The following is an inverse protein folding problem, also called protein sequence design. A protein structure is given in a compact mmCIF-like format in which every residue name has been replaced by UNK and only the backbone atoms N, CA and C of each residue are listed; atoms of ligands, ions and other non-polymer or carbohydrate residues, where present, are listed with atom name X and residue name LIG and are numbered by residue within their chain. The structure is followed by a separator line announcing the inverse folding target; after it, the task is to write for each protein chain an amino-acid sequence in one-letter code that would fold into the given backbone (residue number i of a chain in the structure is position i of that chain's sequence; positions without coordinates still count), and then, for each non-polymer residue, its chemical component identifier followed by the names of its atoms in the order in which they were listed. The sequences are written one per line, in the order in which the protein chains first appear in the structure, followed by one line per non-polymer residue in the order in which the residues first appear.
data_IF_626405220103
#
_entry.id   IF_626405220103
#
_cell.length_a   1.000
_cell.length_b   1.000
_cell.length_c   1.000
_cell.angle_alpha   90.00
_cell.angle_beta   90.00
_cell.angle_gamma   90.00
#
_symmetry.space_group_name_H-M   'P 1'
#
loop_
_entity.id
_entity.type
_entity.pdbx_description
1 polymer ?
#
# COMPACT_ATOMS: atom_id res chain seq x y z
N UNK A 1 24.92 -6.82 9.70
CA UNK A 1 24.65 -5.65 8.49
C UNK A 1 23.83 -6.25 7.61
N UNK A 2 22.79 -5.30 7.27
CA UNK A 2 21.65 -5.74 6.29
C UNK A 2 21.47 -5.16 4.85
N UNK A 3 21.09 -5.77 3.90
CA UNK A 3 20.91 -5.02 2.64
C UNK A 3 19.67 -4.47 2.52
N UNK A 4 18.76 -4.00 2.03
CA UNK A 4 18.01 -3.05 2.17
C UNK A 4 17.70 -2.80 0.61
N UNK A 5 16.73 -3.22 -0.09
CA UNK A 5 16.12 -2.71 -1.23
C UNK A 5 14.73 -2.35 -1.32
N UNK A 6 14.85 -1.18 -2.59
CA UNK A 6 13.08 -0.91 -2.59
C UNK A 6 12.68 -0.84 -3.84
N UNK A 7 10.95 -1.10 -3.97
CA UNK A 7 10.67 -0.65 -5.24
C UNK A 7 9.35 -0.03 -5.62
N UNK A 8 9.50 0.93 -6.19
CA UNK A 8 8.35 2.06 -6.51
C UNK A 8 7.33 1.50 -7.28
N UNK A 9 6.24 1.51 -7.23
CA UNK A 9 4.98 1.19 -8.09
C UNK A 9 4.17 2.20 -8.06
N UNK A 10 3.75 3.56 -9.19
CA UNK A 10 2.67 4.11 -9.81
C UNK A 10 1.54 3.77 -9.71
N UNK A 11 0.19 4.34 -8.86
CA UNK A 11 -1.19 3.95 -9.57
C UNK A 11 -2.02 5.07 -9.43
N UNK A 12 -3.04 5.15 -9.95
CA UNK A 12 -4.12 5.98 -9.61
C UNK A 12 -5.31 5.62 -9.12
N UNK A 13 -5.76 6.23 -8.07
CA UNK A 13 -7.04 5.42 -7.18
C UNK A 13 -8.08 6.81 -6.54
N UNK A 14 -9.17 6.35 -6.34
CA UNK A 14 -9.72 7.34 -5.92
C UNK A 14 -10.13 6.96 -4.28
N UNK A 15 -10.86 7.94 -3.57
CA UNK A 15 -11.22 7.89 -2.24
C UNK A 15 -12.06 8.71 -1.18
N UNK A 16 -12.77 8.34 -0.06
CA UNK A 16 -13.39 9.14 0.85
C UNK A 16 -13.30 8.36 1.98
N UNK A 17 -13.18 9.46 3.14
CA UNK A 17 -13.03 8.84 4.30
C UNK A 17 -14.68 9.36 4.58
N UNK A 18 -15.16 8.66 5.39
CA UNK A 18 -16.03 8.62 6.48
C UNK A 18 -15.97 8.72 7.92
N UNK A 19 -17.37 9.35 8.81
CA UNK A 19 -16.69 10.50 9.83
C UNK A 19 -15.43 11.13 10.31
N UNK A 20 -15.81 11.86 8.84
CA UNK A 20 -14.38 13.30 8.76
C UNK A 20 -15.13 14.45 8.41
N UNK A 21 -14.13 15.38 9.14
CA UNK A 21 -15.07 16.87 8.52
C UNK A 21 -14.58 17.81 7.42
N UNK A 22 -13.30 16.78 7.46
CA UNK A 22 -12.31 17.50 6.10
C UNK A 22 -12.81 17.48 5.21
N UNK A 23 -11.78 18.18 3.79
CA UNK A 23 -11.84 17.88 2.65
C UNK A 23 -12.08 16.47 2.19
N UNK A 24 -11.23 15.50 2.71
CA UNK A 24 -11.12 13.98 2.40
C UNK A 24 -12.96 13.24 2.51
N UNK A 25 -13.97 13.86 3.03
CA UNK A 25 -15.10 13.44 3.13
C UNK A 25 -15.41 13.50 1.08
N UNK A 26 -14.92 14.13 0.78
CA UNK A 26 -15.59 14.17 -0.74
C UNK A 26 -14.64 13.14 -1.62
N UNK A 27 -15.48 12.58 -2.48
CA UNK A 27 -14.97 11.75 -3.35
C UNK A 27 -13.56 12.78 -4.23
N UNK A 28 -12.48 12.13 -3.94
CA UNK A 28 -11.05 12.70 -4.61
C UNK A 28 -10.35 11.70 -5.22
N UNK A 29 -9.10 12.26 -5.97
CA UNK A 29 -8.39 11.12 -6.24
C UNK A 29 -6.75 11.70 -6.07
N UNK A 30 -5.58 10.31 -6.12
CA UNK A 30 -4.57 10.71 -5.68
C UNK A 30 -4.12 10.05 -7.25
N UNK A 31 -2.76 10.38 -7.49
CA UNK A 31 -1.75 9.94 -8.12
C UNK A 31 -0.63 9.24 -7.24
N UNK A 32 -1.24 7.84 -6.88
CA UNK A 32 -0.09 7.38 -5.52
C UNK A 32 0.91 6.74 -5.59
N UNK A 33 1.75 7.02 -5.14
CA UNK A 33 3.13 5.79 -5.18
C UNK A 33 3.38 5.41 -3.54
N UNK A 34 3.15 3.86 -4.06
CA UNK A 34 3.79 2.89 -3.32
C UNK A 34 4.59 2.66 -3.26
N UNK A 35 5.58 1.99 -2.10
CA UNK A 35 7.40 1.86 -1.71
C UNK A 35 7.28 0.79 -1.39
N UNK A 36 7.86 -0.72 -1.67
CA UNK A 36 8.28 -1.65 -0.70
C UNK A 36 9.22 -1.69 -0.54
N UNK A 37 9.63 -1.90 1.30
CA UNK A 37 11.14 -1.83 1.08
C UNK A 37 11.07 -3.48 1.90
N UNK A 38 11.95 -4.27 1.45
CA UNK A 38 12.69 -5.41 1.21
C UNK A 38 13.90 -5.55 1.88
N UNK A 39 14.58 -6.03 3.15
CA UNK A 39 15.73 -6.65 3.84
C UNK A 39 15.87 -7.97 3.61
N UNK A 40 17.23 -8.20 3.69
CA UNK A 40 18.06 -9.45 3.86
C UNK A 40 19.57 -9.49 4.35
N UNK A 41 19.99 -10.12 5.73
CA UNK A 41 21.23 -10.85 6.19
C UNK A 41 22.45 -10.55 4.99
N UNK A 42 22.06 -11.39 3.78
CA UNK A 42 22.81 -12.02 3.12
C UNK A 42 22.12 -11.62 1.63
N UNK A 43 23.00 -11.90 0.41
CA UNK A 43 22.68 -11.97 -0.97
C UNK A 43 22.50 -13.52 -1.18
N UNK A 44 21.88 -13.45 -2.87
CA UNK A 44 21.47 -14.75 -3.04
C UNK A 44 22.28 -15.39 -3.98
N UNK A 45 22.97 -16.18 -4.46
CA UNK A 45 24.34 -16.51 -5.67
C UNK A 45 24.04 -15.87 -6.58
N UNK A 46 23.63 -14.64 -7.32
CA UNK A 46 23.69 -13.78 -7.97
C UNK A 46 24.40 -12.72 -7.20
N UNK A 47 23.86 -12.40 -6.22
CA UNK A 47 24.80 -11.22 -5.39
C UNK A 47 23.07 -10.23 -5.29
N UNK A 48 22.09 -10.31 -5.08
CA UNK A 48 20.77 -9.48 -5.15
C UNK A 48 19.92 -10.39 -3.67
N UNK A 49 19.24 -9.49 -3.15
CA UNK A 49 18.59 -9.43 -1.91
C UNK A 49 17.42 -10.37 -2.55
N UNK A 50 17.01 -9.87 -3.79
CA UNK A 50 15.88 -10.60 -4.56
C UNK A 50 16.03 -9.88 -5.95
N UNK A 51 15.01 -10.65 -6.94
CA UNK A 51 14.73 -9.85 -8.40
C UNK A 51 13.62 -9.11 -7.79
N UNK A 52 13.63 -7.38 -8.85
CA UNK A 52 13.02 -6.68 -8.60
C UNK A 52 11.58 -7.14 -10.04
N UNK A 53 11.89 -8.26 -10.67
CA UNK A 53 11.03 -8.65 -12.21
C UNK A 53 10.03 -9.79 -11.07
N UNK A 54 10.41 -10.04 -10.18
CA UNK A 54 9.46 -10.78 -9.10
C UNK A 54 8.55 -9.11 -8.37
N UNK A 55 8.80 -8.65 -7.58
CA UNK A 55 8.04 -7.79 -7.36
C UNK A 55 7.19 -7.47 -7.81
N UNK A 56 7.77 -7.03 -9.35
CA UNK A 56 6.45 -6.30 -10.59
C UNK A 56 5.76 -7.26 -10.33
N UNK A 57 6.32 -8.51 -11.16
CA UNK A 57 5.01 -8.97 -11.65
C UNK A 57 3.92 -9.80 -10.32
N UNK A 58 4.35 -9.66 -9.01
CA UNK A 58 3.15 -10.45 -8.07
C UNK A 58 2.19 -8.89 -7.35
N UNK A 59 3.54 -8.12 -7.03
CA UNK A 59 2.82 -7.09 -6.24
C UNK A 59 2.19 -5.84 -7.27
N UNK A 60 2.93 -5.55 -8.19
CA UNK A 60 2.41 -4.53 -9.34
C UNK A 60 1.18 -5.22 -10.21
N UNK A 61 1.26 -6.50 -10.56
CA UNK A 61 0.08 -6.78 -10.72
C UNK A 61 -0.80 -6.99 -9.77
N UNK A 62 -1.00 -7.23 -8.29
CA UNK A 62 -2.37 -7.40 -7.82
C UNK A 62 -2.56 -5.27 -7.62
N UNK A 63 -1.43 -4.77 -7.48
CA UNK A 63 -1.97 -3.23 -7.30
C UNK A 63 -3.10 -3.15 -8.64
N UNK A 64 -2.42 -3.22 -9.98
CA UNK A 64 -3.06 -3.32 -10.75
C UNK A 64 -4.50 -3.57 -11.11
N UNK A 65 -4.30 -4.82 -11.01
CA UNK A 65 -5.96 -5.60 -10.82
C UNK A 65 -6.93 -5.41 -9.61
N UNK A 66 -6.37 -4.19 -8.80
CA UNK A 66 -6.90 -4.32 -7.05
C UNK A 66 -7.39 -2.59 -7.27
N UNK A 67 -6.19 -2.10 -6.94
CA UNK A 67 -6.41 -0.56 -6.51
C UNK A 67 -6.29 0.08 -7.74
N UNK A 68 -5.18 0.01 -8.75
CA UNK A 68 -5.25 0.68 -9.92
C UNK A 68 -6.82 1.12 -10.78
N UNK A 69 -6.99 2.58 -10.87
CA UNK A 69 -8.39 3.34 -11.67
C UNK A 69 -9.55 2.54 -10.49
N UNK A 70 -9.26 2.18 -9.30
CA UNK A 70 -10.11 2.11 -8.61
C UNK A 70 -10.77 2.82 -7.52
N UNK A 71 -12.13 3.10 -6.94
CA UNK A 71 -12.58 3.35 -6.16
C UNK A 71 -12.09 3.03 -4.46
N UNK A 72 -11.26 3.47 -3.82
CA UNK A 72 -11.08 2.64 -2.47
C UNK A 72 -11.68 3.05 -1.28
N UNK A 73 -13.05 2.42 -0.69
CA UNK A 73 -13.68 2.73 0.21
C UNK A 73 -13.75 1.97 1.24
N UNK A 74 -14.64 2.24 2.01
CA UNK A 74 -14.96 2.07 3.61
C UNK A 74 -16.40 1.04 2.93
N UNK A 75 -16.28 -0.31 3.54
CA UNK A 75 -17.37 -1.05 3.21
C UNK A 75 -19.09 -0.73 3.47
N UNK A 76 -18.76 -0.03 4.63
CA UNK A 76 -19.88 0.72 4.88
C UNK A 76 -20.55 2.02 4.40
N UNK A 77 -19.12 2.68 3.07
CA UNK A 77 -19.74 3.89 2.88
C UNK A 77 -21.10 4.06 2.07
N UNK A 78 -21.93 4.86 2.27
CA UNK A 78 -23.23 4.94 1.82
C UNK A 78 -23.26 4.84 0.16
N UNK A 79 -22.45 5.69 -0.30
CA UNK A 79 -21.74 5.63 -2.26
C UNK A 79 -21.47 4.48 -2.55
N UNK A 80 -21.26 3.43 -2.10
CA UNK A 80 -20.73 2.19 -2.57
C UNK A 80 -22.09 1.46 -3.22
N UNK A 81 -22.98 1.19 -2.79
CA UNK A 81 -24.53 1.11 -3.48
C UNK A 81 -24.84 1.71 -4.95
N UNK A 82 -24.16 2.64 -4.66
CA UNK A 82 -24.62 3.79 -6.22
C UNK A 82 -23.05 3.85 -7.05
N UNK A 83 -22.17 3.36 -6.83
CA UNK A 83 -21.17 2.73 -7.60
C UNK A 83 -21.32 1.76 -8.07
N UNK A 84 -21.60 0.73 -7.14
CA UNK A 84 -22.01 -0.37 -7.81
C UNK A 84 -23.19 -0.36 -8.97
N UNK A 85 -24.20 0.37 -8.78
CA UNK A 85 -24.98 0.09 -9.47
C UNK A 85 -24.60 0.71 -10.72
N UNK A 86 -24.01 1.60 -11.07
CA UNK A 86 -23.26 2.21 -11.90
C UNK A 86 -22.17 1.52 -12.93
N UNK A 87 -21.61 -0.06 -11.98
CA UNK A 87 -20.88 -0.74 -12.27
C UNK A 87 -19.08 -0.13 -12.39
N UNK A 88 -19.27 0.67 -11.57
CA UNK A 88 -17.72 1.66 -11.57
C UNK A 88 -17.22 0.45 -10.54
N UNK A 89 -15.67 0.06 -10.74
CA UNK A 89 -14.68 -0.75 -9.91
C UNK A 89 -14.76 -0.38 -8.65
N UNK A 90 -14.65 -1.03 -7.90
CA UNK A 90 -14.49 -0.90 -6.13
C UNK A 90 -13.48 -1.61 -5.50
N UNK A 91 -12.76 -1.20 -4.99
CA UNK A 91 -11.86 -2.25 -3.62
C UNK A 91 -12.28 -1.61 -2.66
N UNK A 92 -13.04 -2.79 -1.75
CA UNK A 92 -13.67 -2.17 -0.72
C UNK A 92 -12.78 -3.06 0.82
N UNK A 93 -12.89 -2.05 1.88
CA UNK A 93 -11.66 -2.14 3.29
C UNK A 93 -12.91 -2.33 4.59
N UNK A 94 -12.74 -3.05 5.42
CA UNK A 94 -13.54 -2.56 6.73
C UNK A 94 -12.71 -1.73 7.60
N UNK A 95 -12.03 -0.46 7.13
CA UNK A 95 -11.54 0.66 7.53
C UNK A 95 -11.84 1.72 6.35
N UNK A 96 -11.34 2.66 7.44
CA UNK A 96 -11.21 3.92 6.44
C UNK A 96 -10.06 3.62 5.42
N UNK A 97 -10.06 4.11 3.89
CA UNK A 97 -8.95 4.17 3.14
C UNK A 97 -8.72 4.90 3.42
N UNK A 98 -7.47 5.03 4.46
CA UNK A 98 -6.47 6.45 4.55
C UNK A 98 -5.40 5.93 3.96
N UNK A 99 -4.24 6.53 3.56
CA UNK A 99 -3.11 6.66 3.16
C UNK A 99 -2.23 5.51 3.98
N UNK A 100 -2.66 5.61 5.36
CA UNK A 100 -2.15 4.35 6.29
C UNK A 100 -2.91 3.03 6.42
N UNK A 101 -4.13 3.07 5.64
CA UNK A 101 -4.81 1.80 5.64
C UNK A 101 -4.54 1.08 4.67
N UNK A 102 -4.21 1.54 3.44
CA UNK A 102 -3.94 1.15 2.06
C UNK A 102 -2.41 1.00 2.25
N UNK A 103 -1.69 1.49 2.70
CA UNK A 103 -0.26 0.91 3.01
C UNK A 103 0.16 -0.59 3.85
N UNK A 104 -0.94 -0.42 4.62
CA UNK A 104 -1.17 -2.10 5.48
C UNK A 104 -1.90 -2.70 4.39
N UNK A 105 -2.67 -2.80 3.62
CA UNK A 105 -3.37 -3.70 2.84
C UNK A 105 -2.33 -4.33 1.67
N UNK A 106 -1.74 -3.15 1.50
CA UNK A 106 -0.35 -3.34 0.36
C UNK A 106 1.05 -3.76 1.12
N UNK A 107 1.63 -3.87 2.18
CA UNK A 107 2.19 -4.57 3.46
C UNK A 107 1.75 -6.14 3.42
N UNK A 108 0.43 -6.47 4.11
CA UNK A 108 -0.20 -7.75 3.97
C UNK A 108 0.08 -8.23 3.28
N UNK A 109 -0.70 -7.64 1.97
CA UNK A 109 -0.44 -8.97 0.52
C UNK A 109 0.91 -9.09 0.37
N UNK A 110 1.88 -8.30 0.41
CA UNK A 110 3.22 -8.31 0.10
C UNK A 110 3.93 -9.36 0.78
N UNK A 111 3.76 -9.34 2.23
CA UNK A 111 4.16 -10.77 3.22
C UNK A 111 3.31 -11.76 2.76
N UNK A 112 1.92 -11.84 2.24
CA UNK A 112 1.51 -12.86 2.49
C UNK A 112 2.16 -13.67 1.13
N UNK A 113 2.38 -13.06 0.01
CA UNK A 113 2.75 -13.73 -1.15
C UNK A 113 4.24 -14.06 -0.49
N UNK A 114 5.05 -14.30 0.19
CA UNK A 114 6.35 -14.85 0.58
C UNK A 114 7.78 -13.66 0.42
N UNK A 115 7.38 -12.46 0.13
CA UNK A 115 8.33 -11.35 0.23
C UNK A 115 8.92 -10.97 1.97
N UNK A 116 9.99 -11.17 2.16
CA UNK A 116 10.35 -10.06 3.10
C UNK A 116 10.17 -8.94 3.46
N UNK A 117 9.12 -8.47 3.32
CA UNK A 117 9.07 -7.18 3.63
C UNK A 117 9.06 -6.60 5.04
N UNK A 118 9.32 -5.22 5.24
CA UNK A 118 9.42 -4.71 6.34
C UNK A 118 9.01 -3.29 6.50
N UNK A 119 8.72 -2.67 5.18
CA UNK A 119 7.65 -1.48 5.29
C UNK A 119 6.97 -1.55 4.38
N UNK A 120 5.88 -0.65 3.98
CA UNK A 120 5.19 -0.34 3.06
C UNK A 120 4.85 1.47 3.09
N UNK A 121 5.30 2.06 1.71
CA UNK A 121 4.89 3.47 1.93
C UNK A 121 4.03 4.00 1.52
N UNK A 122 3.42 4.67 1.16
CA UNK A 122 1.98 5.16 0.24
C UNK A 122 2.05 6.33 0.22
N UNK A 123 3.16 6.87 -1.22
CA UNK A 123 2.43 8.34 -1.26
C UNK A 123 0.94 8.52 -1.66
N UNK A 124 0.78 9.79 -1.52
CA UNK A 124 -0.66 10.32 -1.75
C UNK A 124 -0.68 11.44 -3.01
N UNK A 125 0.42 12.20 -2.32
CA UNK A 125 1.21 13.65 -2.79
C UNK A 125 2.66 13.53 -2.78
N UNK A 126 3.08 14.15 -3.55
CA UNK A 126 4.96 14.30 -3.68
C UNK A 126 5.67 15.22 -2.18
N UNK A 127 4.22 15.37 -1.15
CA UNK A 127 4.84 16.20 -0.25
C UNK A 127 4.48 15.32 0.90
N UNK A 128 3.32 14.04 1.22
CA UNK A 128 2.69 13.22 1.95
C UNK A 128 3.06 11.86 1.73
N UNK A 129 3.41 11.15 2.88
CA UNK A 129 3.30 9.56 2.62
C UNK A 129 3.23 9.32 4.29
N UNK A 130 2.39 7.50 4.09
CA UNK A 130 2.29 7.26 5.43
C UNK A 130 3.14 5.82 5.45
N UNK A 131 3.53 5.62 6.27
CA UNK A 131 4.36 3.54 6.23
C UNK A 131 3.77 3.08 7.12
N UNK A 132 3.45 2.23 6.70
CA UNK A 132 3.10 0.95 7.58
C UNK A 132 4.43 -0.15 7.29
N UNK A 133 4.34 -0.82 8.25
CA UNK A 133 6.03 -2.16 8.57
C UNK A 133 6.18 -2.18 9.87
N UNK A 134 7.44 -2.80 10.27
CA UNK A 134 8.27 -2.84 11.58
C UNK A 134 8.55 -1.49 12.40
N UNK A 135 8.29 -2.01 13.65
CA UNK A 135 9.03 -0.92 14.37
C UNK A 135 10.42 -0.81 14.48
N UNK A 136 11.18 0.26 14.14
CA UNK A 136 12.43 0.15 14.53
C UNK A 136 12.67 -0.64 15.81
N UNK A 137 13.67 -1.55 15.68
CA UNK A 137 14.11 -2.37 16.82
C UNK A 137 14.71 -1.28 17.71
N UNK A 138 14.57 -1.02 18.78
CA UNK A 138 15.20 -0.20 19.72
C UNK A 138 16.36 -0.61 20.27
N UNK A 139 17.46 -0.33 19.73
CA UNK A 139 19.00 -1.18 20.45
C UNK A 139 19.16 -0.73 21.88
N UNK A 140 17.95 0.13 22.46
CA UNK A 140 18.41 0.51 24.04
C UNK A 140 17.15 0.15 24.60
N UNK A 141 16.81 -1.25 25.23
CA UNK A 141 16.38 -1.82 25.92
C UNK A 141 17.14 -2.73 26.57
N UNK A 142 18.54 -2.86 26.89
CA UNK A 142 19.29 -3.39 27.90
C UNK A 142 18.37 -2.82 29.57
N UNK A 143 17.55 -3.73 29.86
CA UNK A 143 17.00 -3.99 31.00
C UNK A 143 18.63 -4.07 32.43
#
# INVERSE_FOLDING_TARGET
MMFRVSREIDFCYGHRLLNYDGKCRYLHGHNGRAVIVIEAESLDDRGMVLDFGDIKRIVSTWIDETLDHRMILHREDPVVPLLKKMGEPMYLMDLNPTAENIARAIFDFTRAAGFPIIEAHLWETPHCFATYGESPKNPERKS
#
